data_IF_757481921917
#
_entry.id   IF_757481921917
#
_cell.length_a   1.000
_cell.length_b   1.000
_cell.length_c   1.000
_cell.angle_alpha   90.00
_cell.angle_beta   90.00
_cell.angle_gamma   90.00
#
_symmetry.space_group_name_H-M   'P 1'
#
loop_
_entity.id
_entity.type
_entity.pdbx_description
1 polymer ?
#
# COMPACT_ATOMS: atom_id res chain seq x y z
N UNK A 1 21.26 8.19 -5.99
CA UNK A 1 20.49 7.79 -7.27
C UNK A 1 20.25 6.23 -7.36
N UNK A 2 19.10 5.94 -7.56
CA UNK A 2 19.18 4.28 -7.87
C UNK A 2 18.50 4.62 -9.43
N UNK A 3 19.42 3.57 -9.81
CA UNK A 3 19.62 2.98 -11.52
C UNK A 3 19.00 1.51 -11.46
N UNK A 4 17.68 2.13 -11.55
CA UNK A 4 16.60 0.47 -12.32
C UNK A 4 16.83 0.25 -13.84
N UNK A 5 17.49 -0.72 -14.39
CA UNK A 5 17.30 -1.26 -15.59
C UNK A 5 15.39 -2.19 -15.57
N UNK A 6 14.93 -1.02 -16.48
CA UNK A 6 13.80 -2.11 -16.79
C UNK A 6 13.94 -2.71 -18.19
N UNK A 7 13.33 -3.73 -18.42
CA UNK A 7 13.05 -4.54 -19.69
C UNK A 7 12.12 -4.07 -20.42
N UNK A 8 12.47 -4.25 -21.71
CA UNK A 8 11.86 -3.50 -22.97
C UNK A 8 10.00 -3.54 -22.57
N UNK A 9 9.64 -4.48 -22.29
CA UNK A 9 8.43 -4.62 -21.90
C UNK A 9 7.80 -3.77 -20.86
N UNK A 10 8.78 -3.86 -20.22
CA UNK A 10 7.77 -3.11 -18.49
C UNK A 10 7.95 -1.29 -18.89
N UNK A 11 9.44 -1.11 -19.66
CA UNK A 11 9.52 0.50 -20.45
C UNK A 11 8.36 0.97 -20.96
N UNK A 12 7.85 -0.11 -22.42
CA UNK A 12 6.77 -0.07 -22.92
C UNK A 12 5.11 0.04 -22.35
N UNK A 13 5.20 -0.72 -21.42
CA UNK A 13 4.08 -0.43 -20.55
C UNK A 13 4.02 0.46 -19.46
N UNK A 14 5.10 1.30 -19.13
CA UNK A 14 5.01 2.03 -18.54
C UNK A 14 5.08 3.14 -19.00
N UNK A 15 5.23 3.41 -20.06
CA UNK A 15 5.05 4.72 -21.30
C UNK A 15 3.70 5.02 -21.67
N UNK A 16 3.26 3.66 -21.86
CA UNK A 16 1.76 3.98 -21.87
C UNK A 16 1.15 4.23 -20.98
N UNK A 17 1.26 4.14 -19.52
CA UNK A 17 0.28 4.82 -18.50
C UNK A 17 0.82 5.80 -18.06
N UNK A 18 2.07 6.06 -18.26
CA UNK A 18 2.59 7.61 -17.85
C UNK A 18 2.02 8.35 -19.18
N UNK A 19 1.71 8.17 -19.98
CA UNK A 19 1.08 9.02 -21.30
C UNK A 19 -0.62 9.10 -20.66
N UNK A 20 -1.41 8.08 -20.63
CA UNK A 20 -2.90 8.03 -20.15
C UNK A 20 -3.02 8.61 -18.93
N UNK A 21 -2.13 9.06 -18.03
CA UNK A 21 -2.26 9.38 -16.22
C UNK A 21 -1.76 10.99 -16.38
N UNK A 22 -0.65 11.26 -18.07
CA UNK A 22 -0.28 12.75 -18.05
C UNK A 22 0.93 12.74 -17.23
N UNK A 23 1.39 11.96 -16.69
CA UNK A 23 2.36 11.93 -15.49
C UNK A 23 3.95 11.35 -16.44
N UNK A 24 5.01 11.81 -15.69
CA UNK A 24 6.54 11.18 -16.37
C UNK A 24 6.52 9.76 -15.84
N UNK A 25 7.08 9.36 -16.34
CA UNK A 25 7.81 7.75 -16.28
C UNK A 25 8.48 7.57 -14.42
N UNK A 26 9.18 8.64 -14.37
CA UNK A 26 9.92 8.93 -13.09
C UNK A 26 8.88 9.04 -12.07
N UNK A 27 8.01 10.07 -12.00
CA UNK A 27 6.81 10.38 -11.38
C UNK A 27 5.97 8.74 -10.96
N UNK A 28 5.34 8.25 -11.65
CA UNK A 28 4.26 6.73 -11.70
C UNK A 28 5.29 5.93 -11.09
N UNK A 29 6.75 5.63 -11.25
CA UNK A 29 7.47 4.80 -10.46
C UNK A 29 7.48 5.14 -8.66
N UNK A 30 7.91 6.22 -9.06
CA UNK A 30 7.87 6.99 -7.40
C UNK A 30 6.62 6.75 -6.69
N UNK A 31 5.60 7.13 -7.25
CA UNK A 31 4.33 6.47 -6.82
C UNK A 31 4.09 5.12 -6.17
N UNK A 32 4.31 4.09 -7.82
CA UNK A 32 3.96 2.68 -7.19
C UNK A 32 4.96 2.06 -6.12
N UNK A 33 6.31 2.65 -5.63
CA UNK A 33 7.26 2.67 -4.89
C UNK A 33 6.56 2.55 -3.44
N UNK A 34 6.20 4.11 -3.13
CA UNK A 34 5.98 4.29 -2.11
C UNK A 34 4.38 3.66 -1.92
N UNK A 35 3.48 3.57 -2.99
CA UNK A 35 1.99 2.42 -1.98
C UNK A 35 3.16 0.98 -2.09
N UNK A 36 4.03 0.58 -2.56
CA UNK A 36 4.40 -0.53 -1.96
C UNK A 36 4.68 -0.83 -0.98
N UNK A 37 5.53 0.37 -0.41
CA UNK A 37 6.70 0.16 1.01
C UNK A 37 5.28 0.30 2.28
N UNK A 38 4.17 0.97 1.81
CA UNK A 38 2.95 1.19 2.41
C UNK A 38 2.18 -0.25 2.40
N UNK A 39 2.28 -0.55 1.90
CA UNK A 39 1.47 -2.17 1.08
C UNK A 39 1.98 -2.98 2.45
N UNK A 40 3.25 -2.90 2.14
CA UNK A 40 4.01 -3.58 3.06
C UNK A 40 4.61 -3.91 4.64
N UNK A 41 4.18 -2.24 4.96
CA UNK A 41 4.60 -1.88 6.63
C UNK A 41 2.71 -2.22 7.08
N UNK A 42 1.39 -2.12 6.03
CA UNK A 42 0.38 -2.67 6.42
C UNK A 42 0.28 -3.99 6.75
N UNK A 43 1.06 -5.10 5.52
CA UNK A 43 0.95 -6.22 6.03
C UNK A 43 1.52 -6.53 6.96
N UNK A 44 2.75 -5.93 7.05
CA UNK A 44 3.86 -6.55 8.78
C UNK A 44 2.91 -6.11 10.25
N UNK A 45 2.16 -5.20 10.20
CA UNK A 45 1.24 -4.44 11.44
C UNK A 45 0.16 -5.29 11.32
N UNK A 46 -0.45 -5.98 10.18
CA UNK A 46 -1.29 -7.15 10.33
C UNK A 46 -0.68 -8.59 10.81
N UNK A 47 0.28 -8.67 10.30
CA UNK A 47 1.47 -9.93 11.11
C UNK A 47 1.55 -10.02 12.61
N UNK A 48 2.05 -8.68 12.97
CA UNK A 48 2.17 -8.15 14.25
C UNK A 48 1.21 -8.27 15.18
N UNK A 49 0.09 -7.89 14.64
CA UNK A 49 -1.19 -7.86 15.71
C UNK A 49 -1.74 -9.25 15.51
N UNK A 50 -1.71 -10.38 14.66
CA UNK A 50 -1.98 -11.06 14.89
C UNK A 50 -0.92 -12.06 15.63
N UNK A 51 -0.04 -12.31 16.37
CA UNK A 51 1.29 -12.40 16.36
C UNK A 51 0.89 -11.79 18.42
N UNK A 52 0.24 -11.00 18.37
CA UNK A 52 -0.19 -10.33 20.22
C UNK A 52 -1.63 -10.86 19.80
N UNK A 53 -1.84 -12.11 19.88
CA UNK A 53 -3.17 -12.26 20.01
C UNK A 53 -3.78 -11.95 21.83
N UNK A 54 -3.72 -10.47 22.26
CA UNK A 54 -4.14 -10.92 23.43
C UNK A 54 -5.87 -10.47 22.76
N UNK A 55 -6.72 -11.02 23.27
CA UNK A 55 -8.05 -10.73 23.16
C UNK A 55 -8.29 -9.83 22.05
N UNK A 56 -9.41 -10.90 21.30
CA UNK A 56 -10.20 -10.04 20.33
C UNK A 56 -11.43 -9.68 21.03
N UNK A 57 -11.65 -8.01 20.92
CA UNK A 57 -12.39 -7.67 21.41
C UNK A 57 -14.19 -7.58 20.44
N UNK A 58 -15.32 -8.42 21.29
CA UNK A 58 -16.34 -8.33 20.78
C UNK A 58 -16.81 -7.22 19.98
N UNK A 59 -18.13 -7.19 18.87
CA UNK A 59 -18.55 -5.91 18.15
C UNK A 59 -19.11 -4.98 19.22
N UNK A 60 -19.57 -4.92 20.45
CA UNK A 60 -20.14 -4.57 21.26
C UNK A 60 -18.94 -3.40 21.71
N UNK A 61 -17.68 -4.32 22.17
CA UNK A 61 -16.71 -3.33 22.55
C UNK A 61 -15.74 -2.56 21.92
N UNK A 62 -15.98 -2.93 20.41
CA UNK A 62 -15.63 -2.15 19.28
C UNK A 62 -16.52 -1.04 19.58
N UNK A 63 -18.07 -1.18 19.04
CA UNK A 63 -19.15 -0.06 19.29
C UNK A 63 -18.77 1.17 20.33
N UNK A 64 -18.26 0.34 21.64
CA UNK A 64 -18.33 1.36 22.61
C UNK A 64 -17.13 2.33 22.53
N UNK A 65 -16.15 1.73 22.41
CA UNK A 65 -14.86 2.28 21.99
C UNK A 65 -14.63 3.75 21.09
N UNK A 66 -15.71 3.31 19.81
CA UNK A 66 -15.67 4.07 18.73
C UNK A 66 -17.09 4.55 18.69
N UNK A 67 -17.54 5.14 19.69
CA UNK A 67 -18.81 5.49 20.46
C UNK A 67 -19.95 5.52 19.05
N UNK A 68 -20.35 4.16 18.89
CA UNK A 68 -21.30 4.01 17.45
C UNK A 68 -22.01 3.20 18.04
N UNK A 69 -22.60 3.10 19.25
CA UNK A 69 -22.99 2.26 19.56
C UNK A 69 -24.72 3.13 20.36
N UNK A 70 -25.27 3.09 19.42
CA UNK A 70 -26.70 3.87 19.64
C UNK A 70 -28.13 3.04 19.62
#
# INVERSE_FOLDING_TARGET
MLEVKLTPELDTALSREARRARKSKATLVLDAVAQYLQDADDYQAVLASRKHRGRTATLDQVKQRLCLGG
#
